data_IF_415768885909
#
_entry.id   IF_415768885909
#
_cell.length_a   1.000
_cell.length_b   1.000
_cell.length_c   1.000
_cell.angle_alpha   90.00
_cell.angle_beta   90.00
_cell.angle_gamma   90.00
#
_symmetry.space_group_name_H-M   'P 1'
#
loop_
_entity.id
_entity.type
_entity.pdbx_description
1 polymer ?
#
# COMPACT_ATOMS: atom_id res chain seq x y z
N UNK A 1 -17.83 19.07 -43.94
CA UNK A 1 -16.62 19.13 -42.66
C UNK A 1 -17.74 19.00 -41.42
N UNK A 2 -17.90 17.96 -40.84
CA UNK A 2 -18.17 18.15 -39.30
C UNK A 2 -17.29 17.62 -38.38
N UNK A 3 -15.77 18.39 -38.71
CA UNK A 3 -14.98 18.21 -37.79
C UNK A 3 -14.81 18.60 -36.50
N UNK A 4 -14.80 18.04 -35.52
CA UNK A 4 -14.00 17.83 -34.21
C UNK A 4 -14.44 19.18 -33.57
N UNK A 5 -15.51 19.29 -33.13
CA UNK A 5 -16.05 20.30 -32.22
C UNK A 5 -15.97 20.01 -31.07
N UNK A 6 -15.53 18.55 -30.65
CA UNK A 6 -14.97 18.32 -28.88
C UNK A 6 -13.74 17.90 -28.82
N UNK A 7 -12.60 18.07 -29.80
CA UNK A 7 -11.27 18.23 -29.82
C UNK A 7 -10.84 19.54 -29.92
N UNK A 8 -11.62 20.63 -30.43
CA UNK A 8 -11.16 21.86 -30.15
C UNK A 8 -12.13 22.31 -28.51
N UNK A 9 -12.20 21.84 -28.19
CA UNK A 9 -12.89 22.39 -26.64
C UNK A 9 -11.54 22.15 -25.81
N UNK A 10 -10.72 22.91 -25.07
CA UNK A 10 -9.40 22.35 -24.42
C UNK A 10 -10.11 21.43 -22.76
N UNK A 11 -11.19 21.23 -22.42
CA UNK A 11 -12.06 20.50 -21.96
C UNK A 11 -11.79 19.11 -22.12
N UNK A 12 -11.38 18.66 -23.43
CA UNK A 12 -11.26 17.11 -23.50
C UNK A 12 -9.42 17.10 -24.25
N UNK A 13 -8.93 17.75 -23.89
CA UNK A 13 -7.20 17.56 -24.22
C UNK A 13 -6.58 16.02 -23.62
N UNK A 14 -5.96 15.24 -23.57
CA UNK A 14 -5.00 14.67 -22.83
C UNK A 14 -4.82 15.16 -21.61
N UNK A 15 -4.20 16.50 -21.49
CA UNK A 15 -3.65 17.08 -20.03
C UNK A 15 -4.31 17.44 -19.67
N UNK A 16 -5.86 17.83 -19.83
CA UNK A 16 -7.05 18.42 -18.92
C UNK A 16 -7.12 17.45 -18.60
N UNK A 17 -7.76 15.93 -19.19
CA UNK A 17 -8.33 15.05 -18.88
C UNK A 17 -7.31 14.02 -17.70
N UNK A 18 -6.10 14.37 -17.56
CA UNK A 18 -5.24 14.13 -16.00
C UNK A 18 -5.47 14.57 -15.69
N UNK A 19 -5.00 16.13 -15.37
CA UNK A 19 -5.90 17.29 -14.06
C UNK A 19 -7.22 16.76 -14.01
N UNK A 20 -7.59 16.55 -14.62
CA UNK A 20 -9.27 15.97 -13.77
C UNK A 20 -9.11 15.21 -13.64
N UNK A 21 -8.56 13.87 -13.78
CA UNK A 21 -8.90 12.31 -13.78
C UNK A 21 -8.00 12.63 -11.88
N UNK A 22 -7.02 13.75 -11.48
CA UNK A 22 -6.58 13.43 -10.56
C UNK A 22 -7.06 14.74 -9.61
N UNK A 23 -8.43 15.32 -9.94
CA UNK A 23 -9.06 16.69 -9.12
C UNK A 23 -9.85 15.42 -7.95
N UNK A 24 -9.27 15.25 -6.84
CA UNK A 24 -9.85 15.02 -5.48
C UNK A 24 -11.62 15.13 -5.03
N UNK A 25 -11.59 16.74 -5.35
CA UNK A 25 -13.26 17.05 -5.80
C UNK A 25 -14.04 16.47 -6.44
N UNK A 26 -13.93 16.14 -7.67
CA UNK A 26 -14.51 15.23 -8.39
C UNK A 26 -14.39 13.59 -8.69
N UNK A 27 -13.05 13.19 -8.60
CA UNK A 27 -12.86 11.67 -8.30
C UNK A 27 -12.35 11.25 -7.19
N UNK A 28 -12.88 11.30 -5.62
CA UNK A 28 -12.34 11.01 -4.38
C UNK A 28 -11.29 10.16 -4.57
N UNK A 29 -10.13 10.34 -3.69
CA UNK A 29 -9.77 8.91 -3.54
C UNK A 29 -10.79 7.91 -2.60
N UNK A 30 -10.44 7.27 -3.24
CA UNK A 30 -11.05 5.89 -2.14
C UNK A 30 -10.09 5.72 -0.90
N UNK A 31 -10.50 6.05 0.32
CA UNK A 31 -9.40 5.54 1.73
C UNK A 31 -9.68 3.93 1.54
N UNK A 32 -8.14 3.48 0.94
CA UNK A 32 -7.94 2.07 1.73
C UNK A 32 -7.61 2.10 3.09
N UNK A 33 -7.31 0.89 3.59
CA UNK A 33 -6.65 0.43 4.68
C UNK A 33 -5.12 0.99 4.56
N UNK A 34 -4.22 0.71 3.73
CA UNK A 34 -2.96 0.60 3.44
C UNK A 34 -2.75 2.64 3.10
N UNK A 35 -3.74 2.83 2.22
CA UNK A 35 -3.59 4.24 1.82
C UNK A 35 -2.96 5.33 2.31
N UNK A 36 -2.93 5.20 3.88
CA UNK A 36 -2.82 6.96 4.48
C UNK A 36 -1.20 5.97 5.32
N UNK A 37 -0.58 4.79 4.89
CA UNK A 37 0.70 4.79 5.37
C UNK A 37 1.63 4.88 4.48
N UNK A 38 1.63 5.30 3.44
CA UNK A 38 2.43 5.50 2.14
C UNK A 38 2.75 6.43 2.14
N UNK A 39 3.69 7.49 1.92
CA UNK A 39 4.13 8.33 1.58
C UNK A 39 4.32 8.54 -0.21
N UNK A 40 4.27 9.61 -0.35
CA UNK A 40 4.13 9.15 -1.99
C UNK A 40 5.00 10.33 -2.71
N UNK A 41 5.59 9.67 -3.93
CA UNK A 41 7.06 10.20 -4.39
C UNK A 41 6.63 10.09 -5.92
N UNK A 42 6.55 11.46 -6.86
CA UNK A 42 6.05 11.64 -8.17
C UNK A 42 7.72 11.53 -8.86
N UNK A 43 7.76 10.77 -10.07
CA UNK A 43 9.32 10.59 -10.65
C UNK A 43 9.07 11.45 -12.06
N UNK A 44 9.66 11.78 -12.18
CA UNK A 44 9.86 12.20 -14.43
C UNK A 44 10.55 11.66 -14.94
N UNK A 45 11.45 10.40 -14.01
CA UNK A 45 12.56 9.41 -15.01
C UNK A 45 11.47 7.80 -15.38
N UNK A 46 11.79 7.34 -16.27
CA UNK A 46 10.99 5.73 -16.81
C UNK A 46 11.22 5.03 -15.75
N UNK A 47 12.66 5.21 -14.72
CA UNK A 47 13.21 4.27 -13.78
C UNK A 47 13.62 5.03 -12.53
N UNK A 48 12.86 4.64 -11.55
CA UNK A 48 12.95 4.86 -9.95
C UNK A 48 14.34 4.31 -9.42
N UNK A 49 15.30 5.42 -9.18
CA UNK A 49 16.27 5.42 -8.90
C UNK A 49 16.27 5.30 -6.73
N UNK A 50 16.60 4.18 -6.55
CA UNK A 50 15.81 3.92 -4.90
C UNK A 50 17.24 3.55 -4.51
N UNK A 51 18.28 4.68 -3.63
CA UNK A 51 18.92 4.89 -2.64
C UNK A 51 18.75 4.31 -1.60
N UNK A 52 18.72 2.84 -0.88
CA UNK A 52 19.51 2.32 0.43
C UNK A 52 20.57 2.50 1.11
N UNK A 53 20.50 3.37 2.57
CA UNK A 53 21.53 3.46 2.72
C UNK A 53 21.68 2.21 4.36
N UNK A 54 22.01 1.46 4.22
CA UNK A 54 22.54 1.05 5.64
C UNK A 54 22.99 2.09 6.88
N UNK A 55 22.34 2.67 8.04
CA UNK A 55 22.65 3.45 8.75
C UNK A 55 23.32 2.74 9.94
N UNK A 56 24.74 2.06 9.60
CA UNK A 56 25.58 1.64 11.33
C UNK A 56 25.70 2.66 12.08
N UNK A 57 25.90 2.29 13.07
CA UNK A 57 26.00 3.49 14.78
C UNK A 57 27.28 3.27 14.44
N UNK A 58 28.05 4.44 14.37
CA UNK A 58 29.61 4.33 14.59
C UNK A 58 29.95 4.06 16.05
N UNK A 59 30.50 3.04 16.00
CA UNK A 59 31.24 2.47 17.51
C UNK A 59 32.21 3.57 18.24
N UNK A 60 31.86 3.91 19.36
CA UNK A 60 32.31 4.84 20.11
C UNK A 60 33.10 3.99 20.49
N UNK A 61 34.52 4.68 20.60
CA UNK A 61 36.21 4.52 21.48
C UNK A 61 35.96 5.23 22.65
N UNK A 62 36.38 4.30 24.15
CA UNK A 62 37.07 5.01 25.37
C UNK A 62 38.36 5.73 24.68
N UNK A 63 38.71 7.01 25.48
CA UNK A 63 40.32 7.63 25.70
C UNK A 63 40.18 8.09 26.65
N UNK A 64 41.60 7.94 27.06
CA UNK A 64 42.09 8.56 28.48
C UNK A 64 42.32 10.44 28.19
N UNK A 65 41.63 10.92 29.43
CA UNK A 65 41.85 12.26 29.41
C UNK A 65 43.02 13.27 28.63
N UNK A 66 43.25 14.00 27.80
CA UNK A 66 44.04 14.63 27.17
C UNK A 66 44.34 13.75 26.28
N UNK A 67 43.92 12.91 25.36
CA UNK A 67 43.83 11.61 24.46
C UNK A 67 43.07 12.05 23.24
N UNK A 68 43.98 12.12 21.83
CA UNK A 68 42.82 12.45 20.64
C UNK A 68 42.41 11.47 20.61
N UNK A 69 40.73 10.80 20.15
CA UNK A 69 40.08 10.34 19.88
C UNK A 69 40.78 9.69 18.38
N UNK A 70 40.60 8.62 18.36
CA UNK A 70 41.11 8.18 16.97
C UNK A 70 39.89 8.13 15.71
N UNK A 71 39.75 8.60 14.60
CA UNK A 71 38.82 9.50 13.53
C UNK A 71 38.30 8.23 13.42
N UNK A 72 36.88 7.66 13.59
CA UNK A 72 35.86 6.99 13.04
C UNK A 72 35.59 7.47 11.57
N UNK A 73 36.03 6.26 10.71
CA UNK A 73 34.72 6.69 9.68
C UNK A 73 33.55 5.96 9.70
N UNK A 74 32.52 6.48 9.14
CA UNK A 74 31.59 6.39 9.05
C UNK A 74 31.20 5.80 8.29
N UNK A 75 31.28 4.33 8.24
CA UNK A 75 30.90 3.56 6.54
C UNK A 75 29.91 3.48 6.64
N UNK A 76 28.97 4.24 5.44
CA UNK A 76 27.91 4.37 5.13
C UNK A 76 28.23 3.07 3.53
N UNK A 77 27.46 2.20 3.59
CA UNK A 77 27.22 1.66 2.84
C UNK A 77 26.09 1.84 1.55
N UNK A 78 26.08 1.97 0.64
CA UNK A 78 24.72 3.03 -0.32
C UNK A 78 24.73 1.67 -1.13
N UNK A 79 23.21 1.29 -1.49
CA UNK A 79 23.20 0.30 -2.24
C UNK A 79 22.42 1.04 -3.28
N UNK A 80 22.45 1.33 -4.44
CA UNK A 80 21.19 2.15 -5.54
C UNK A 80 21.05 0.86 -6.54
N UNK A 81 19.97 0.74 -6.49
CA UNK A 81 19.03 0.54 -7.94
C UNK A 81 18.20 0.68 -8.53
N UNK A 82 17.59 0.44 -9.61
CA UNK A 82 16.68 0.97 -10.25
C UNK A 82 15.41 -0.07 -10.57
N UNK A 83 14.20 0.39 -10.32
CA UNK A 83 12.71 -0.01 -10.65
C UNK A 83 11.82 0.97 -11.92
N UNK A 84 11.55 -0.07 -12.67
CA UNK A 84 10.86 0.37 -13.71
C UNK A 84 9.46 0.18 -13.15
N UNK A 85 8.15 1.12 -13.03
CA UNK A 85 7.33 0.98 -12.60
C UNK A 85 6.09 0.13 -13.78
N UNK A 86 5.20 -0.45 -13.48
CA UNK A 86 4.60 -1.63 -14.11
C UNK A 86 3.40 -0.51 -14.59
N UNK A 87 2.74 -0.45 -16.12
CA UNK A 87 1.73 -0.19 -16.43
C UNK A 87 0.56 -0.66 -16.25
N UNK A 88 -0.52 -0.42 -15.40
CA UNK A 88 -1.59 -1.14 -15.01
C UNK A 88 -2.68 -0.46 -16.37
N UNK A 89 -3.73 -0.52 -16.75
CA UNK A 89 -4.48 0.69 -17.03
C UNK A 89 -5.59 -0.58 -17.70
N UNK A 90 -6.94 0.16 -18.30
CA UNK A 90 -8.47 -0.25 -19.08
C UNK A 90 -8.61 0.92 -20.10
N UNK A 91 -8.19 0.28 -21.15
CA UNK A 91 -9.04 0.52 -22.38
C UNK A 91 -10.52 0.76 -22.17
N UNK A 92 -11.64 1.68 -22.60
CA UNK A 92 -13.00 1.50 -22.49
C UNK A 92 -13.74 2.75 -23.23
N UNK A 93 -14.81 1.96 -24.18
CA UNK A 93 -15.05 2.95 -25.31
C UNK A 93 -16.50 3.39 -24.77
N UNK A 94 -17.18 4.59 -24.95
CA UNK A 94 -18.11 5.49 -25.18
C UNK A 94 -18.97 5.67 -26.37
N UNK A 95 -20.30 4.74 -26.82
CA UNK A 95 -20.39 4.52 -28.07
C UNK A 95 -21.76 5.68 -28.07
N UNK A 96 -22.08 6.04 -29.08
CA UNK A 96 -22.91 7.23 -29.66
C UNK A 96 -24.45 6.34 -28.93
N UNK A 97 -24.93 5.66 -29.23
CA UNK A 97 -26.09 4.54 -28.95
C UNK A 97 -26.30 5.12 -27.19
N UNK A 98 -25.20 4.93 -26.53
CA UNK A 98 -25.05 4.95 -25.17
C UNK A 98 -25.23 6.50 -24.59
N UNK A 99 -25.65 7.45 -25.62
CA UNK A 99 -25.46 8.88 -25.22
C UNK A 99 -27.19 9.42 -25.76
N UNK A 100 -27.74 9.06 -26.65
CA UNK A 100 -28.67 9.30 -27.62
C UNK A 100 -29.89 8.70 -27.00
N UNK A 101 -29.90 7.46 -26.72
CA UNK A 101 -31.44 6.86 -26.04
C UNK A 101 -31.61 6.91 -24.54
N UNK A 102 -30.19 7.16 -23.71
CA UNK A 102 -30.42 7.03 -22.43
C UNK A 102 -31.04 8.16 -21.53
N UNK A 103 -31.84 8.04 -20.68
CA UNK A 103 -32.09 8.70 -20.07
C UNK A 103 -31.59 9.10 -18.35
N UNK A 104 -31.54 10.30 -17.93
CA UNK A 104 -30.38 10.39 -16.63
C UNK A 104 -31.26 9.63 -16.03
N UNK A 105 -30.60 9.01 -14.29
CA UNK A 105 -31.15 8.24 -13.67
C UNK A 105 -32.25 9.19 -12.79
N UNK A 106 -33.56 9.24 -12.44
CA UNK A 106 -34.08 9.96 -11.80
C UNK A 106 -34.33 11.55 -12.17
N UNK A 107 -34.50 11.80 -13.69
CA UNK A 107 -34.20 12.83 -14.65
C UNK A 107 -35.07 12.48 -16.04
N UNK A 108 -35.94 13.88 -16.26
CA UNK A 108 -36.27 13.97 -17.75
C UNK A 108 -35.33 14.21 -18.74
N UNK A 109 -33.74 14.81 -18.23
CA UNK A 109 -32.89 15.16 -18.91
C UNK A 109 -32.42 14.16 -19.60
N UNK A 110 -31.69 13.83 -21.20
CA UNK A 110 -30.98 13.38 -21.36
C UNK A 110 -29.66 12.94 -20.92
N UNK A 111 -29.04 12.33 -20.69
CA UNK A 111 -27.53 11.76 -20.26
C UNK A 111 -26.90 12.65 -21.08
N UNK A 112 -25.77 13.54 -20.59
CA UNK A 112 -24.49 14.11 -21.13
C UNK A 112 -23.80 13.13 -21.70
N UNK A 113 -22.72 13.65 -22.48
CA UNK A 113 -21.60 12.81 -22.81
C UNK A 113 -20.83 12.54 -21.81
N UNK A 114 -20.64 13.86 -20.92
CA UNK A 114 -19.70 13.86 -19.76
C UNK A 114 -19.93 13.19 -18.61
N UNK A 115 -21.68 13.19 -18.14
CA UNK A 115 -21.97 12.12 -17.32
C UNK A 115 -21.65 10.76 -17.84
N UNK A 116 -21.76 10.38 -18.82
CA UNK A 116 -21.49 8.78 -19.37
C UNK A 116 -19.97 8.75 -18.68
N UNK A 117 -19.01 9.39 -19.45
CA UNK A 117 -17.66 9.48 -19.39
C UNK A 117 -17.06 9.40 -17.98
N UNK A 118 -17.58 10.39 -16.88
CA UNK A 118 -17.83 10.52 -15.54
C UNK A 118 -17.88 9.14 -14.93
N UNK A 119 -18.85 8.50 -15.31
CA UNK A 119 -19.48 7.06 -14.93
C UNK A 119 -18.54 6.27 -14.91
N UNK A 120 -18.14 5.93 -16.04
CA UNK A 120 -17.07 4.94 -17.03
C UNK A 120 -15.91 5.20 -15.85
N UNK A 121 -15.31 6.07 -15.84
CA UNK A 121 -13.83 6.82 -15.61
C UNK A 121 -13.99 6.27 -13.70
N UNK A 122 -14.94 6.71 -13.34
CA UNK A 122 -15.15 6.48 -11.81
C UNK A 122 -15.38 4.96 -11.49
N UNK A 123 -15.76 4.10 -12.33
CA UNK A 123 -15.60 2.73 -12.27
C UNK A 123 -14.29 2.16 -12.41
N UNK A 124 -14.12 2.45 -13.78
CA UNK A 124 -12.19 2.62 -13.53
C UNK A 124 -10.97 2.76 -12.74
N UNK A 125 -11.25 3.88 -12.30
CA UNK A 125 -10.94 3.77 -10.72
C UNK A 125 -10.76 2.92 -9.60
N UNK A 126 -12.54 3.06 -9.54
CA UNK A 126 -12.23 2.24 -8.26
C UNK A 126 -11.70 0.93 -8.84
N UNK A 127 -11.17 0.33 -9.76
CA UNK A 127 -10.75 -0.76 -9.75
C UNK A 127 -9.05 -1.01 -9.63
N UNK A 128 -8.72 0.33 -10.53
CA UNK A 128 -7.43 1.10 -9.83
C UNK A 128 -7.07 1.14 -8.33
N UNK A 129 -7.96 1.07 -7.37
CA UNK A 129 -7.89 1.60 -6.46
C UNK A 129 -7.47 0.51 -5.33
N UNK A 130 -8.49 -0.63 -6.03
CA UNK A 130 -8.38 -2.08 -5.37
C UNK A 130 -6.91 -2.94 -5.78
N UNK A 131 -6.70 -2.68 -7.31
CA UNK A 131 -5.24 -2.72 -7.66
C UNK A 131 -4.27 -2.40 -6.34
N UNK A 132 -4.15 -0.99 -6.47
CA UNK A 132 -3.39 -0.42 -5.31
C UNK A 132 -3.27 -0.56 -4.14
N UNK A 133 -4.27 -1.14 -3.51
CA UNK A 133 -4.26 -1.68 -2.25
C UNK A 133 -3.42 -3.37 -2.48
N UNK A 134 -4.40 -3.97 -2.80
CA UNK A 134 -2.99 -5.15 -3.49
C UNK A 134 -1.90 -4.87 -3.70
N UNK A 135 -1.24 -4.21 -4.32
CA UNK A 135 -0.09 -4.02 -4.94
C UNK A 135 0.82 -3.06 -3.42
N UNK A 136 0.31 -2.41 -3.07
CA UNK A 136 0.47 -2.09 -1.34
C UNK A 136 0.89 -3.33 -0.43
N UNK A 137 -0.32 -3.81 -0.05
CA UNK A 137 0.36 -4.80 0.51
C UNK A 137 1.08 -5.71 -0.08
N UNK A 138 1.29 -6.01 -1.06
CA UNK A 138 2.51 -6.50 -1.72
C UNK A 138 4.14 -5.89 -1.53
N UNK A 139 4.03 -5.14 -1.48
CA UNK A 139 4.72 -3.90 -1.00
C UNK A 139 5.71 -3.81 -0.13
N UNK A 140 4.74 -4.07 0.82
CA UNK A 140 5.04 -3.96 2.44
C UNK A 140 5.88 -5.52 2.85
N UNK A 141 5.47 -6.36 1.93
CA UNK A 141 5.86 -8.22 1.76
C UNK A 141 7.60 -8.03 1.53
N UNK A 142 7.44 -6.86 0.23
CA UNK A 142 8.88 -6.59 -0.17
C UNK A 142 8.46 -7.16 -1.73
N UNK A 143 7.31 -7.36 -2.32
CA UNK A 143 7.14 -7.41 -3.41
C UNK A 143 6.80 -6.68 -4.52
N UNK A 144 6.94 -6.03 -5.93
CA UNK A 144 6.24 -5.44 -6.85
C UNK A 144 5.55 -6.46 -7.35
N UNK A 145 4.45 -6.20 -8.11
CA UNK A 145 3.55 -7.15 -8.91
C UNK A 145 2.62 -6.47 -9.74
N UNK A 146 2.34 -6.84 -10.89
CA UNK A 146 1.35 -6.96 -12.31
C UNK A 146 0.14 -6.83 -11.38
N UNK A 147 -0.76 -6.25 -12.80
CA UNK A 147 -2.36 -6.17 -12.17
C UNK A 147 -3.05 -8.15 -12.41
N UNK A 148 -2.52 -8.83 -12.51
CA UNK A 148 -2.58 -10.44 -12.49
C UNK A 148 -2.21 -11.39 -11.32
N UNK A 149 -1.62 -10.13 -10.35
CA UNK A 149 -0.37 -10.48 -8.73
C UNK A 149 0.79 -11.73 -9.55
N UNK A 150 1.23 -11.37 -10.68
CA UNK A 150 2.41 -12.17 -10.32
C UNK A 150 3.45 -11.20 -9.89
N UNK A 151 4.92 -11.65 -9.68
CA UNK A 151 5.92 -10.72 -8.93
C UNK A 151 6.63 -10.49 -9.94
N UNK A 152 7.05 -9.30 -10.24
CA UNK A 152 7.93 -8.57 -11.08
C UNK A 152 8.83 -8.30 -10.42
N UNK A 153 9.41 -7.75 -9.05
CA UNK A 153 10.30 -8.05 -8.46
C UNK A 153 10.10 -8.14 -7.04
N UNK A 154 11.20 -9.07 -6.95
CA UNK A 154 11.24 -9.39 -4.85
C UNK A 154 12.32 -8.79 -4.27
N UNK A 155 12.04 -6.98 -3.77
CA UNK A 155 13.07 -6.35 -3.11
C UNK A 155 13.91 -7.24 -2.05
N UNK A 156 13.44 -8.52 -1.73
CA UNK A 156 14.66 -9.14 -0.60
C UNK A 156 15.80 -9.57 -1.39
N UNK A 157 15.63 -10.24 -2.56
CA UNK A 157 16.88 -10.53 -3.35
C UNK A 157 17.96 -10.00 -2.83
N UNK A 158 19.23 -10.31 -3.55
CA UNK A 158 20.58 -10.31 -2.81
C UNK A 158 20.59 -9.14 -4.13
N UNK A 159 20.13 -8.67 -5.08
CA UNK A 159 20.35 -7.86 -6.04
C UNK A 159 19.37 -5.93 -6.00
N UNK A 160 18.89 -6.28 -4.76
CA UNK A 160 17.89 -5.33 -4.41
C UNK A 160 18.11 -5.13 -2.32
N UNK A 161 17.96 -5.18 -1.47
CA UNK A 161 17.62 -5.14 -0.40
C UNK A 161 18.89 -6.27 0.38
N UNK A 162 18.92 -7.27 -0.02
CA UNK A 162 19.55 -8.45 0.45
C UNK A 162 18.93 -9.00 1.51
N UNK A 163 17.84 -9.35 1.91
CA UNK A 163 16.76 -9.69 2.93
C UNK A 163 16.49 -11.40 3.55
N UNK A 164 16.52 -11.46 4.78
CA UNK A 164 15.45 -12.93 4.60
C UNK A 164 14.28 -12.85 3.98
N UNK A 165 13.35 -13.90 4.01
CA UNK A 165 11.90 -13.81 3.87
C UNK A 165 11.26 -13.32 5.05
N UNK A 166 10.59 -12.81 5.03
CA UNK A 166 9.16 -12.16 6.31
C UNK A 166 9.39 -13.39 7.36
N UNK A 167 9.79 -12.99 8.64
CA UNK A 167 9.22 -14.19 9.76
C UNK A 167 8.24 -14.43 9.86
N UNK A 168 7.75 -15.76 10.28
CA UNK A 168 6.04 -16.01 10.12
C UNK A 168 6.24 -16.50 12.06
N UNK A 169 5.52 -15.89 12.34
CA UNK A 169 5.65 -15.59 14.20
C UNK A 169 3.95 -16.52 14.06
N UNK A 170 3.97 -18.09 14.91
CA UNK A 170 3.24 -19.07 15.38
C UNK A 170 2.44 -18.41 16.54
N UNK A 171 0.84 -17.46 16.82
CA UNK A 171 0.06 -17.48 17.56
C UNK A 171 -0.13 -18.35 18.26
N UNK A 172 -0.09 -20.03 18.22
CA UNK A 172 -0.73 -21.31 18.42
C UNK A 172 -2.28 -20.73 19.18
N UNK A 173 -2.86 -20.40 18.16
CA UNK A 173 -4.60 -19.69 18.78
C UNK A 173 -5.72 -21.13 19.23
N UNK A 174 -4.91 -21.89 18.63
CA UNK A 174 -5.63 -23.16 18.48
C UNK A 174 -5.53 -24.06 19.19
N UNK A 175 -4.19 -24.03 20.13
CA UNK A 175 -4.24 -24.55 21.77
C UNK A 175 -5.34 -24.95 22.74
N UNK A 176 -5.63 -25.95 22.65
CA UNK A 176 -6.58 -26.72 23.57
C UNK A 176 -6.78 -26.06 25.06
N UNK A 177 -5.77 -25.39 25.62
CA UNK A 177 -4.93 -24.65 27.07
C UNK A 177 -4.10 -23.86 26.44
N UNK A 178 -4.33 -22.77 26.62
CA UNK A 178 -3.46 -21.83 26.67
C UNK A 178 -2.54 -21.51 27.57
N UNK A 179 -1.30 -21.26 28.23
CA UNK A 179 -0.91 -20.88 29.11
C UNK A 179 -1.03 -19.26 29.63
N UNK A 180 -1.81 -18.85 30.69
CA UNK A 180 -2.12 -17.63 30.63
C UNK A 180 -0.57 -16.35 30.54
N UNK A 181 -1.36 -15.60 29.62
CA UNK A 181 -0.22 -14.55 29.25
C UNK A 181 0.83 -15.10 28.39
N UNK A 182 0.49 -16.47 27.46
CA UNK A 182 1.29 -16.60 26.60
C UNK A 182 1.49 -15.55 25.01
N UNK A 183 -0.10 -15.23 24.82
CA UNK A 183 -0.18 -14.40 23.63
C UNK A 183 0.57 -13.12 23.95
N UNK A 184 0.11 -12.72 24.62
CA UNK A 184 0.95 -11.13 25.37
C UNK A 184 2.67 -11.37 25.45
N UNK A 185 2.80 -12.32 26.10
CA UNK A 185 4.63 -12.48 25.81
C UNK A 185 5.09 -12.67 24.08
N UNK A 186 4.42 -13.76 23.52
CA UNK A 186 4.47 -13.91 21.84
C UNK A 186 5.03 -12.41 21.22
N UNK A 187 3.38 -11.37 21.56
CA UNK A 187 3.26 -10.17 21.20
C UNK A 187 4.34 -8.95 21.96
N UNK A 188 5.13 -9.29 22.93
CA UNK A 188 6.28 -8.47 23.52
C UNK A 188 7.32 -8.93 22.56
N UNK A 189 7.84 -9.95 22.49
CA UNK A 189 8.90 -10.56 21.99
C UNK A 189 8.86 -9.93 20.37
N UNK A 190 7.75 -9.77 19.65
CA UNK A 190 7.13 -9.37 18.32
C UNK A 190 7.96 -7.45 18.11
N UNK A 191 7.45 -7.05 19.27
CA UNK A 191 7.73 -5.72 19.20
C UNK A 191 8.99 -5.53 19.35
N UNK A 192 9.97 -5.95 20.40
CA UNK A 192 11.82 -6.18 20.74
C UNK A 192 12.37 -6.80 19.11
N UNK A 193 11.92 -7.56 18.56
CA UNK A 193 12.24 -8.11 17.33
C UNK A 193 12.39 -7.06 16.17
N UNK A 194 11.10 -6.21 15.96
CA UNK A 194 10.69 -5.49 15.13
C UNK A 194 11.70 -4.28 15.62
N UNK A 195 12.08 -3.82 16.58
CA UNK A 195 12.22 -2.83 17.22
C UNK A 195 14.44 -2.97 17.32
N UNK A 196 14.41 -4.14 17.62
CA UNK A 196 15.97 -4.54 17.10
C UNK A 196 16.29 -4.23 15.59
N UNK A 197 15.35 -4.93 14.49
CA UNK A 197 15.45 -5.06 13.07
C UNK A 197 15.79 -3.41 12.44
N UNK A 198 14.60 -2.46 13.42
CA UNK A 198 14.92 -1.19 13.24
C UNK A 198 16.10 -0.21 13.61
N UNK A 199 16.78 -0.55 13.85
CA UNK A 199 18.06 -0.57 14.89
C UNK A 199 17.80 0.98 16.03
N UNK A 200 17.24 0.58 17.10
CA UNK A 200 16.88 1.50 18.25
C UNK A 200 17.38 2.94 18.19
N UNK A 201 16.65 3.76 18.42
CA UNK A 201 17.17 4.73 18.40
C UNK A 201 16.55 5.74 17.67
N UNK A 202 16.92 5.43 16.32
CA UNK A 202 16.52 6.42 14.84
C UNK A 202 14.86 6.22 14.27
N UNK A 203 14.41 5.28 14.71
CA UNK A 203 13.26 4.62 13.86
C UNK A 203 12.30 3.88 14.79
N UNK A 204 12.46 4.45 16.29
CA UNK A 204 11.03 3.64 16.98
C UNK A 204 9.82 4.04 16.12
N UNK A 205 8.56 3.28 16.16
CA UNK A 205 7.61 2.98 15.71
C UNK A 205 7.17 3.15 16.92
N UNK A 206 5.75 4.13 16.24
CA UNK A 206 4.75 5.11 17.03
C UNK A 206 3.91 3.69 17.76
N UNK A 207 3.44 3.23 16.59
CA UNK A 207 2.58 2.18 17.10
C UNK A 207 2.81 0.58 15.91
N UNK A 208 1.80 -0.52 15.89
CA UNK A 208 1.54 -1.31 14.79
C UNK A 208 0.05 -1.87 14.71
N UNK A 209 0.38 -1.32 12.81
CA UNK A 209 -1.11 -2.09 12.61
C UNK A 209 -1.20 -3.83 12.34
N UNK A 210 -2.14 -4.35 12.58
CA UNK A 210 -2.00 -5.72 11.83
C UNK A 210 -3.06 -5.72 10.93
N UNK A 211 -2.74 -6.08 9.69
CA UNK A 211 -3.94 -6.39 8.74
C UNK A 211 -3.62 -7.98 8.76
N UNK A 212 -4.73 -8.38 9.39
CA UNK A 212 -4.98 -9.79 9.50
C UNK A 212 -6.92 -10.68 8.64
N UNK A 213 -5.87 -11.47 8.09
CA UNK A 213 -7.61 -11.98 7.63
C UNK A 213 -8.51 -12.62 8.76
N UNK A 214 -9.72 -12.70 7.74
CA UNK A 214 -10.65 -12.38 8.97
C UNK A 214 -11.02 -13.58 9.72
N UNK A 215 -10.31 -14.71 9.39
CA UNK A 215 -10.26 -16.25 10.00
C UNK A 215 -9.41 -16.10 11.72
N UNK A 216 -8.50 -15.48 11.24
CA UNK A 216 -7.72 -15.02 12.32
C UNK A 216 -7.62 -13.94 13.12
N UNK A 217 -8.77 -13.36 12.69
CA UNK A 217 -9.08 -11.91 13.00
C UNK A 217 -9.99 -11.84 14.35
N UNK A 218 -11.19 -13.31 13.94
CA UNK A 218 -11.98 -13.86 14.74
C UNK A 218 -11.65 -14.63 15.65
N UNK A 219 -10.18 -15.42 15.48
CA UNK A 219 -9.67 -16.39 16.12
C UNK A 219 -8.89 -15.17 17.71
N UNK A 220 -7.90 -14.20 17.04
CA UNK A 220 -7.50 -13.56 18.16
C UNK A 220 -9.25 -12.52 18.36
N UNK A 221 -9.95 -12.23 18.44
CA UNK A 221 -11.01 -11.61 18.78
C UNK A 221 -11.78 -12.19 19.66
N UNK A 222 -11.69 -13.72 19.59
CA UNK A 222 -12.52 -14.25 20.92
C UNK A 222 -11.72 -15.06 21.54
N UNK A 223 -10.30 -15.08 21.43
CA UNK A 223 -8.85 -15.52 22.48
C UNK A 223 -9.50 -15.07 24.22
N UNK A 224 -9.66 -15.97 24.96
CA UNK A 224 -9.76 -16.01 26.35
C UNK A 224 -8.60 -14.87 27.04
N UNK A 225 -7.37 -14.18 26.54
CA UNK A 225 -6.60 -13.57 27.13
C UNK A 225 -7.47 -11.88 26.50
N UNK A 226 -8.01 -11.94 25.58
CA UNK A 226 -8.09 -10.86 24.72
C UNK A 226 -9.71 -10.53 25.24
N UNK A 227 -10.72 -11.52 25.59
CA UNK A 227 -11.99 -11.24 25.94
C UNK A 227 -11.66 -11.27 27.23
N UNK A 228 -10.34 -11.29 28.46
CA UNK A 228 -10.41 -10.85 29.72
C UNK A 228 -9.68 -9.56 29.88
N UNK A 229 -9.08 -8.84 28.61
CA UNK A 229 -8.60 -7.50 28.63
C UNK A 229 -9.93 -6.59 28.09
N UNK A 230 -10.79 -7.22 27.97
CA UNK A 230 -12.49 -6.70 27.32
C UNK A 230 -13.08 -6.22 28.57
N UNK A 231 -12.89 -7.29 29.08
CA UNK A 231 -14.19 -6.93 30.56
C UNK A 231 -13.24 -6.29 31.13
N UNK A 232 -12.53 -5.97 31.86
CA UNK A 232 -11.94 -4.69 32.54
C UNK A 232 -11.56 -3.63 32.04
N UNK A 233 -12.12 -3.59 30.44
CA UNK A 233 -12.48 -2.30 29.90
C UNK A 233 -13.60 -1.43 29.63
N UNK A 234 -14.83 -3.00 29.95
CA UNK A 234 -16.19 -2.62 29.53
C UNK A 234 -16.88 -1.85 30.59
N UNK A 235 -16.47 -1.91 32.02
CA UNK A 235 -16.67 -1.11 33.12
C UNK A 235 -16.12 0.74 32.71
N UNK A 236 -15.60 0.84 31.69
CA UNK A 236 -15.23 2.37 31.16
C UNK A 236 -15.69 2.61 29.79
N UNK A 237 -16.06 1.71 28.56
CA UNK A 237 -16.97 2.48 27.66
C UNK A 237 -16.80 0.97 27.17
N UNK A 238 -18.66 0.68 26.86
CA UNK A 238 -18.80 -0.60 25.47
C UNK A 238 -18.89 0.28 24.46
N UNK A 239 -17.99 -0.09 23.51
CA UNK A 239 -18.10 -0.08 21.94
C UNK A 239 -19.28 -0.98 21.98
N UNK A 240 -20.54 -0.44 21.54
CA UNK A 240 -21.62 -1.57 21.29
C UNK A 240 -21.52 -1.05 19.63
N UNK A 241 -20.82 -2.12 19.19
CA UNK A 241 -20.10 -1.53 17.82
C UNK A 241 -20.53 -3.24 16.78
N UNK A 242 -20.36 -3.08 15.64
CA UNK A 242 -20.08 -4.23 14.83
C UNK A 242 -19.41 -5.04 15.34
N UNK A 243 -18.86 -6.70 15.65
CA UNK A 243 -17.92 -7.42 15.74
C UNK A 243 -16.66 -7.50 14.94
N UNK A 244 -16.51 -6.06 13.45
CA UNK A 244 -15.61 -6.09 13.06
C UNK A 244 -15.02 -4.90 13.11
N UNK A 245 -15.38 -4.58 14.17
CA UNK A 245 -14.62 -2.64 14.70
C UNK A 245 -13.19 -3.54 14.69
N UNK A 246 -12.02 -2.75 14.31
CA UNK A 246 -10.97 -3.00 15.18
C UNK A 246 -10.94 -2.91 16.20
N UNK A 247 -9.77 -3.16 17.11
CA UNK A 247 -9.46 -3.55 18.34
C UNK A 247 -8.40 -3.47 19.06
N UNK A 248 -7.90 -3.00 19.84
CA UNK A 248 -6.07 -2.77 20.65
C UNK A 248 -6.04 -3.81 21.55
N UNK A 249 -4.79 -4.66 21.40
CA UNK A 249 -4.58 -5.44 22.45
C UNK A 249 -2.90 -5.47 22.37
N UNK A 250 -2.11 -5.58 23.32
CA UNK A 250 -1.19 -6.38 23.53
C UNK A 250 -0.52 -4.49 22.63
N UNK A 251 -0.76 -3.62 22.77
CA UNK A 251 -0.19 -2.07 21.80
C UNK A 251 -0.25 -2.26 20.23
N UNK A 252 -1.12 -3.32 19.76
CA UNK A 252 -1.25 -3.85 18.53
C UNK A 252 -2.98 -3.47 18.30
N UNK A 253 -2.84 -2.91 17.05
CA UNK A 253 -4.28 -1.99 16.75
C UNK A 253 -4.56 -3.23 15.44
N UNK A 254 -5.33 -4.11 15.96
CA UNK A 254 -5.93 -5.31 14.55
C UNK A 254 -6.85 -4.84 14.29
N UNK A 255 -6.86 -5.21 12.61
CA UNK A 255 -7.81 -4.82 11.42
C UNK A 255 -8.35 -5.91 10.85
N UNK A 256 -9.56 -6.11 10.75
CA UNK A 256 -10.12 -7.22 9.59
C UNK A 256 -10.16 -6.63 7.95
N UNK A 257 -8.97 -7.63 7.83
CA UNK A 257 -8.14 -7.00 5.80
C UNK A 257 -9.14 -8.16 5.31
N UNK A 258 -10.16 -7.83 4.48
CA UNK A 258 -10.92 -8.78 3.99
C UNK A 258 -10.97 -8.72 1.86
N UNK A 259 -9.81 -7.74 1.95
CA UNK A 259 -9.47 -8.00 0.41
C UNK A 259 -8.12 -9.10 0.23
N UNK A 260 -8.12 -9.35 -0.73
CA UNK A 260 -7.54 -10.12 -1.64
C UNK A 260 -5.83 -9.63 -1.37
N UNK A 261 -4.78 -10.95 -1.38
CA UNK A 261 -3.72 -10.75 -0.94
C UNK A 261 -3.04 -11.53 0.23
N UNK A 262 -4.07 -11.58 1.28
CA UNK A 262 -3.46 -12.75 2.48
C UNK A 262 -4.08 -14.06 2.39
N UNK A 263 -3.64 -15.03 2.76
CA UNK A 263 -3.96 -16.58 2.84
C UNK A 263 -4.75 -16.45 4.38
N UNK A 264 -5.46 -17.40 4.36
CA UNK A 264 -6.27 -17.69 5.63
C UNK A 264 -5.59 -17.83 6.64
N UNK A 265 -5.74 -17.73 7.59
CA UNK A 265 -4.81 -17.46 9.39
C UNK A 265 -3.93 -16.68 9.37
N UNK A 266 -3.90 -16.01 8.30
CA UNK A 266 -2.27 -15.04 8.31
C UNK A 266 -2.52 -13.53 8.11
N UNK A 267 -1.45 -13.10 8.87
CA UNK A 267 -1.96 -11.47 9.03
C UNK A 267 -0.13 -10.98 8.68
N UNK A 268 -0.34 -9.56 8.52
CA UNK A 268 1.08 -8.53 8.31
C UNK A 268 1.31 -8.00 9.13
N UNK A 269 2.07 -7.83 10.25
CA UNK A 269 1.87 -6.39 10.96
C UNK A 269 3.34 -5.50 10.47
N UNK A 270 2.59 -3.92 10.45
CA UNK A 270 3.02 -2.81 9.75
C UNK A 270 3.45 -1.95 11.36
N UNK A 271 5.02 -1.68 11.30
CA UNK A 271 5.46 -0.66 12.10
C UNK A 271 4.56 0.16 11.74
N UNK A 272 4.31 1.40 12.48
CA UNK A 272 4.04 3.06 11.99
C UNK A 272 4.76 4.06 12.55
N UNK A 273 4.78 4.86 11.38
CA UNK A 273 5.86 6.19 12.17
C UNK A 273 6.89 6.24 11.86
N UNK A 274 7.55 5.31 11.35
CA UNK A 274 9.06 4.94 10.90
C UNK A 274 9.06 6.29 9.74
N UNK A 275 10.01 7.03 9.53
CA UNK A 275 9.76 7.78 8.42
C UNK A 275 10.74 7.01 7.12
N UNK A 276 9.63 7.21 6.08
CA UNK A 276 10.42 7.09 4.34
C UNK A 276 10.33 5.24 4.45
N UNK A 277 9.70 4.92 5.38
CA UNK A 277 9.62 3.46 5.65
C UNK A 277 8.60 2.69 4.23
N UNK A 278 7.42 3.15 4.21
CA UNK A 278 6.83 2.86 2.93
C UNK A 278 6.65 4.17 2.05
N UNK A 279 7.10 3.60 0.56
CA UNK A 279 6.60 4.88 -0.43
C UNK A 279 5.94 3.96 -1.38
N UNK A 280 5.48 4.72 -1.85
CA UNK A 280 4.25 5.00 -3.55
C UNK A 280 5.16 5.89 -4.39
N UNK A 281 5.76 5.35 -5.55
CA UNK A 281 6.40 6.07 -6.48
C UNK A 281 5.58 5.86 -7.90
N UNK A 282 5.01 6.97 -8.02
CA UNK A 282 4.11 7.06 -9.56
C UNK A 282 5.36 7.70 -10.74
N UNK A 283 5.70 6.99 -11.46
CA UNK A 283 6.44 6.88 -13.19
C UNK A 283 5.80 7.66 -13.89
N UNK A 284 6.49 8.21 -14.79
CA UNK A 284 5.91 8.77 -15.76
C UNK A 284 4.92 8.02 -16.94
N UNK A 285 3.56 9.25 -17.30
CA UNK A 285 3.37 8.54 -18.45
C UNK A 285 3.83 8.48 -19.73
N UNK A 286 3.19 7.72 -20.53
CA UNK A 286 3.73 7.22 -21.69
C UNK A 286 2.81 8.12 -23.04
N UNK A 287 2.44 9.07 -22.60
CA UNK A 287 1.49 10.04 -22.91
C UNK A 287 2.44 11.11 -24.03
N UNK A 288 2.78 11.60 -25.22
CA UNK A 288 3.09 12.96 -25.45
C UNK A 288 2.99 14.07 -25.08
N UNK A 289 1.71 14.54 -24.61
CA UNK A 289 1.48 15.16 -23.78
C UNK A 289 1.60 15.80 -22.54
N UNK A 290 2.01 14.36 -21.78
CA UNK A 290 2.64 14.33 -20.08
C UNK A 290 4.18 13.98 -20.37
N UNK A 291 4.78 14.44 -22.01
CA UNK A 291 6.34 13.91 -21.47
C UNK A 291 6.82 15.14 -20.87
N UNK A 292 8.35 14.71 -20.13
CA UNK A 292 9.05 15.03 -19.15
C UNK A 292 8.06 15.66 -17.79
N UNK A 293 6.94 15.64 -17.72
CA UNK A 293 6.34 15.89 -16.88
C UNK A 293 6.32 14.82 -15.02
N UNK A 294 6.47 15.24 -13.94
CA UNK A 294 6.08 14.38 -12.85
C UNK A 294 5.18 13.57 -12.74
N UNK A 295 5.21 12.34 -12.29
CA UNK A 295 3.99 10.99 -12.68
C UNK A 295 2.82 11.60 -11.26
N UNK A 296 1.79 11.05 -11.85
CA UNK A 296 0.37 11.40 -12.13
C UNK A 296 0.03 9.72 -11.27
N UNK A 297 -0.76 9.91 -10.53
CA UNK A 297 -1.54 8.61 -9.98
C UNK A 297 -2.55 8.28 -11.18
N UNK A 298 -2.87 8.95 -11.64
CA UNK A 298 -3.85 8.44 -12.64
C UNK A 298 -3.73 9.25 -13.89
N UNK A 299 -3.74 8.49 -15.14
CA UNK A 299 -3.68 9.29 -16.49
C UNK A 299 -5.01 9.05 -17.39
N UNK A 300 -5.14 9.85 -17.90
CA UNK A 300 -6.05 9.35 -19.03
C UNK A 300 -6.27 9.44 -20.53
N UNK A 301 -6.23 9.05 -21.15
CA UNK A 301 -6.11 9.94 -22.93
C UNK A 301 -7.61 9.10 -23.57
N UNK A 302 -7.49 9.97 -24.64
CA UNK A 302 -9.04 9.61 -25.32
C UNK A 302 -8.33 9.99 -26.83
N UNK A 303 -9.55 9.00 -27.65
CA UNK A 303 -9.37 8.99 -29.33
C UNK A 303 -10.02 8.74 -29.91
N UNK A 304 -10.84 9.43 -31.01
CA UNK A 304 -11.37 9.11 -31.80
C UNK A 304 -12.28 7.88 -32.34
N UNK A 305 -12.79 7.05 -31.73
CA UNK A 305 -13.06 5.75 -32.45
C UNK A 305 -13.54 5.49 -34.03
N UNK A 306 -13.12 4.76 -34.73
CA UNK A 306 -13.36 4.30 -35.88
C UNK A 306 -14.53 4.77 -36.66
N UNK A 307 -14.32 5.44 -37.84
CA UNK A 307 -15.68 6.05 -38.39
C UNK A 307 -16.57 6.92 -37.72
N UNK A 308 -15.91 7.74 -36.77
CA UNK A 308 -16.92 8.78 -35.48
C UNK A 308 -17.90 7.75 -34.51
N UNK A 309 -17.73 6.52 -34.35
CA UNK A 309 -18.99 6.50 -33.68
C UNK A 309 -18.56 6.28 -32.50
N UNK A 310 -17.88 7.70 -31.53
CA UNK A 310 -17.95 7.31 -30.07
C UNK A 310 -16.10 7.72 -29.78
N UNK A 311 -16.16 7.42 -28.58
CA UNK A 311 -14.80 7.54 -28.33
C UNK A 311 -13.80 6.27 -27.70
N UNK A 312 -12.90 6.22 -27.51
CA UNK A 312 -12.03 5.17 -26.83
C UNK A 312 -10.94 6.17 -26.07
N UNK A 313 -11.06 5.57 -24.68
CA UNK A 313 -10.44 6.01 -23.37
C UNK A 313 -9.40 4.67 -22.86
N UNK A 314 -8.38 5.69 -23.07
CA UNK A 314 -7.37 4.72 -22.01
C UNK A 314 -6.99 5.33 -20.67
N UNK A 315 -7.20 4.39 -19.40
CA UNK A 315 -6.73 4.93 -18.39
C UNK A 315 -5.91 4.33 -17.59
N UNK A 316 -5.13 4.95 -17.13
CA UNK A 316 -3.96 4.18 -16.69
C UNK A 316 -3.33 4.55 -15.33
N UNK A 317 -2.26 3.77 -14.89
CA UNK A 317 -1.47 4.17 -13.61
C UNK A 317 -0.15 3.26 -13.57
N UNK A 318 1.21 3.67 -13.43
CA UNK A 318 2.40 3.42 -13.25
C UNK A 318 2.65 3.29 -11.72
N UNK A 319 2.30 2.64 -11.00
CA UNK A 319 3.04 2.56 -9.53
C UNK A 319 4.37 1.87 -9.28
N UNK A 320 5.26 2.07 -8.37
CA UNK A 320 5.88 0.88 -7.39
C UNK A 320 5.53 1.45 -5.86
N UNK A 321 5.08 0.55 -5.27
CA UNK A 321 4.52 0.61 -3.68
C UNK A 321 5.58 -0.15 -2.97
N UNK A 322 6.21 -0.08 -2.74
CA UNK A 322 7.34 -0.80 -1.57
C UNK A 322 7.37 -0.21 -0.03
N UNK A 323 8.39 -1.32 0.66
CA UNK A 323 9.13 -1.37 1.93
C UNK A 323 10.20 -0.95 1.75
N UNK A 324 11.04 0.26 2.53
CA UNK A 324 12.39 0.57 2.34
C UNK A 324 13.01 -0.26 3.85
N UNK A 325 12.93 -1.14 4.05
CA UNK A 325 12.83 -1.77 5.64
C UNK A 325 12.21 -3.32 5.49
N UNK A 326 11.77 -3.86 4.73
CA UNK A 326 11.56 -5.61 4.75
C UNK A 326 11.66 -6.22 5.20
N UNK A 327 12.93 -6.29 6.45
CA UNK A 327 13.37 -6.84 7.36
C UNK A 327 12.51 -6.84 8.42
N UNK A 328 12.31 -5.95 9.19
CA UNK A 328 11.13 -5.25 10.04
C UNK A 328 9.55 -6.14 9.80
N UNK A 329 9.45 -6.01 8.49
CA UNK A 329 8.00 -6.55 8.34
C UNK A 329 7.58 -8.30 8.87
N UNK A 330 6.71 -8.87 9.57
CA UNK A 330 6.89 -10.00 10.25
C UNK A 330 5.25 -10.53 9.87
N UNK A 331 5.13 -11.71 9.23
CA UNK A 331 3.59 -12.20 9.34
C UNK A 331 3.09 -13.11 10.84
N UNK A 332 2.13 -13.38 10.59
CA UNK A 332 1.23 -13.82 11.91
C UNK A 332 0.71 -15.28 10.84
N UNK A 333 0.71 -16.21 12.32
CA UNK A 333 -0.16 -17.18 11.61
C UNK A 333 -1.08 -17.68 12.41
N UNK A 334 -1.75 -18.47 12.63
CA UNK A 334 -2.68 -18.54 13.58
C UNK A 334 -2.32 -20.04 14.90
N UNK A 335 -1.68 -21.32 13.59
CA UNK A 335 -0.94 -22.16 14.16
C UNK A 335 0.24 -21.88 14.63
N UNK A 336 1.23 -23.16 14.62
CA UNK A 336 2.63 -23.10 15.30
C UNK A 336 3.14 -21.83 14.20
N UNK A 337 3.02 -21.83 13.28
CA UNK A 337 4.08 -20.81 12.29
C UNK A 337 5.09 -22.20 12.19
N UNK A 338 5.76 -21.32 10.94
CA UNK A 338 7.24 -21.89 10.90
C UNK A 338 8.43 -21.61 11.81
N UNK A 339 8.60 -22.79 12.84
CA UNK A 339 9.10 -22.62 13.82
C UNK A 339 10.71 -22.06 13.75
N UNK A 340 11.75 -22.34 12.40
CA UNK A 340 12.98 -22.54 12.06
C UNK A 340 13.29 -21.31 12.26
N UNK A 341 13.08 -19.98 13.16
CA UNK A 341 13.45 -18.50 13.06
C UNK A 341 13.73 -18.76 14.89
N UNK A 342 13.94 -19.39 15.74
CA UNK A 342 14.13 -18.56 17.18
C UNK A 342 14.91 -17.83 17.13
N UNK A 343 14.77 -16.73 17.69
CA UNK A 343 16.16 -15.71 18.00
C UNK A 343 17.32 -16.35 18.12
#
# INVERSE_FOLDING_TARGET
MPTTIIHSDDAFTTQELVFRANDTNRFPAVRTPLSSIFEVENISDRAASIDVEAATLPGLTDGTWGEVLPMSQVNRERKNFALIPPKVGKLFNVKLDEIQSVRQTATVTRESLQSVQDRKMGQVFLSLEDFHERARLQGILGRVINYAGATLYDLRQAAFFDTEPNPVLGLELDAANPAPGALRLKLAALTRSIEDRLQIGQNTPTGYDVQANSDLFDLLRWHPETMEAFKRWEDLARPEGSPLVPFRFAGFDFHDYRRTGLASGRAVVIPRGVPGMYKTIFGPGDFMSVLNQPGFARYVSVEDARHDKGFEYEVSTNPIHMCNRPEAIFELDAGAGDNDTNP
#
